data_IF_747060942549
#
_entry.id   IF_747060942549
#
_cell.length_a   1.000
_cell.length_b   1.000
_cell.length_c   1.000
_cell.angle_alpha   90.00
_cell.angle_beta   90.00
_cell.angle_gamma   90.00
#
_symmetry.space_group_name_H-M   'P 1'
#
loop_
_entity.id
_entity.type
_entity.pdbx_description
1 polymer ?
#
# COMPACT_ATOMS: atom_id res chain seq x y z
N UNK A 1 -7.65 -2.19 -3.74
CA UNK A 1 -6.74 -1.78 -2.76
C UNK A 1 -5.39 -0.64 -3.74
N UNK A 2 -5.31 0.21 -3.93
CA UNK A 2 -4.55 1.24 -4.26
C UNK A 2 -3.18 1.03 -3.67
N UNK A 3 -1.71 0.77 -4.12
CA UNK A 3 -0.51 0.68 -3.22
C UNK A 3 0.19 1.83 -3.72
N UNK A 4 1.03 2.19 -2.88
CA UNK A 4 1.83 3.35 -2.77
C UNK A 4 3.48 2.65 -3.11
N UNK A 5 4.10 3.42 -3.38
CA UNK A 5 5.48 3.35 -3.57
C UNK A 5 5.89 1.63 -2.87
N UNK A 6 6.07 0.26 -3.57
CA UNK A 6 6.24 -1.01 -3.00
C UNK A 6 7.73 -1.57 -3.24
N UNK A 7 8.40 -2.02 -2.84
CA UNK A 7 9.41 -2.53 -2.89
C UNK A 7 9.42 -3.79 -4.24
N UNK A 8 9.75 -3.50 -5.18
CA UNK A 8 9.50 -4.75 -6.17
C UNK A 8 10.09 -4.60 -6.98
N UNK A 9 10.41 -5.58 -8.26
CA UNK A 9 11.29 -5.04 -9.64
C UNK A 9 10.73 -4.04 -10.38
N UNK A 10 9.80 -3.61 -10.25
CA UNK A 10 8.81 -2.24 -11.07
C UNK A 10 9.55 -0.85 -10.66
N UNK A 11 10.07 -1.12 -9.12
CA UNK A 11 10.34 0.11 -8.37
C UNK A 11 11.85 0.43 -8.21
N UNK A 12 12.43 -0.58 -7.68
CA UNK A 12 13.91 -0.98 -7.41
C UNK A 12 15.04 0.36 -8.53
N UNK A 13 14.64 0.73 -9.64
CA UNK A 13 15.80 1.93 -10.43
C UNK A 13 14.67 3.29 -10.17
N UNK A 14 13.42 3.28 -9.28
CA UNK A 14 12.67 4.32 -9.05
C UNK A 14 13.34 4.75 -6.97
N UNK A 15 14.03 4.49 -6.69
CA UNK A 15 14.37 4.41 -5.04
C UNK A 15 15.35 5.49 -5.42
N UNK A 16 14.54 6.17 -4.32
CA UNK A 16 15.28 7.83 -3.95
C UNK A 16 15.14 8.09 -2.69
N UNK A 17 16.03 8.91 -1.82
CA UNK A 17 15.42 9.57 -0.86
C UNK A 17 14.74 10.76 -0.73
N UNK A 18 14.54 11.51 -2.36
CA UNK A 18 13.24 12.25 -2.38
C UNK A 18 11.47 11.67 -2.42
N UNK A 19 12.10 10.32 -3.13
CA UNK A 19 9.96 9.74 -2.26
C UNK A 19 10.04 9.20 -0.78
N UNK A 20 10.88 8.73 0.09
CA UNK A 20 11.15 8.24 1.22
C UNK A 20 10.65 9.47 2.09
N UNK A 21 11.29 10.82 1.65
CA UNK A 21 10.69 11.94 2.57
C UNK A 21 9.62 12.36 2.16
N UNK A 22 8.71 12.15 1.10
CA UNK A 22 6.91 11.72 0.82
C UNK A 22 6.31 10.56 1.42
N UNK A 23 6.81 9.40 1.56
CA UNK A 23 6.20 8.69 2.73
C UNK A 23 6.48 8.58 4.15
N UNK A 24 5.36 9.44 5.43
CA UNK A 24 4.86 9.52 6.38
C UNK A 24 5.51 7.98 7.07
N UNK A 25 5.43 7.04 6.68
CA UNK A 25 6.10 5.94 7.22
C UNK A 25 7.66 5.50 7.16
N UNK A 26 8.38 6.62 6.58
CA UNK A 26 10.06 6.53 6.00
C UNK A 26 10.38 5.52 5.22
N UNK A 27 9.77 4.54 4.44
CA UNK A 27 10.35 4.00 3.55
C UNK A 27 9.01 3.37 2.72
N UNK A 28 10.03 2.66 1.82
CA UNK A 28 8.72 1.94 0.36
C UNK A 28 7.83 0.13 1.67
N UNK A 29 6.51 0.64 0.97
CA UNK A 29 6.00 -0.80 1.45
C UNK A 29 6.57 -1.69 1.14
N UNK A 30 6.28 -2.98 1.30
CA UNK A 30 6.53 -4.65 0.96
C UNK A 30 5.76 -4.95 0.39
N UNK A 31 5.62 -6.36 -0.53
CA UNK A 31 4.66 -6.81 -1.37
C UNK A 31 3.41 -6.93 -0.87
N UNK A 32 4.30 -7.81 0.62
CA UNK A 32 2.92 -8.62 1.59
C UNK A 32 2.10 -8.11 2.21
N UNK A 33 2.08 -6.25 2.61
CA UNK A 33 1.67 -5.22 3.30
C UNK A 33 0.52 -5.01 2.34
N UNK A 34 0.45 -5.23 1.05
CA UNK A 34 -0.22 -5.08 -0.29
C UNK A 34 -1.56 -6.24 -0.33
N UNK A 35 -0.17 -7.13 -0.11
CA UNK A 35 -1.05 -8.80 -0.13
C UNK A 35 -1.84 -8.89 0.99
N UNK A 36 -1.52 -8.19 2.85
CA UNK A 36 -2.36 -8.63 3.89
C UNK A 36 -3.67 -7.75 3.69
N UNK A 37 -4.06 -6.51 2.88
CA UNK A 37 -5.06 -5.75 2.87
C UNK A 37 -6.57 -6.34 1.63
N UNK A 38 -5.34 -7.16 0.79
CA UNK A 38 -5.83 -8.24 -0.28
C UNK A 38 -6.65 -9.12 0.51
N UNK A 39 -5.85 -9.90 1.22
CA UNK A 39 -6.45 -11.13 2.17
C UNK A 39 -7.44 -10.62 3.13
N UNK A 40 -7.47 -9.68 4.08
CA UNK A 40 -8.63 -9.15 4.23
C UNK A 40 -9.57 -9.17 3.91
N UNK A 41 -9.58 -8.01 2.95
CA UNK A 41 -11.04 -8.10 1.78
C UNK A 41 -11.62 -9.18 1.26
N UNK A 42 -10.68 -9.87 0.66
CA UNK A 42 -11.59 -11.63 0.10
C UNK A 42 -11.53 -12.74 1.02
N UNK A 43 -11.06 -12.83 2.74
CA UNK A 43 -11.69 -13.66 3.47
C UNK A 43 -11.21 -13.45 5.00
N UNK A 44 -11.17 -12.35 5.19
CA UNK A 44 -11.60 -11.91 6.72
C UNK A 44 -13.63 -11.49 6.73
N UNK A 45 -14.39 -12.53 7.99
CA UNK A 45 -15.83 -11.63 7.47
C UNK A 45 -15.79 -10.83 8.07
N UNK A 46 -14.62 -9.72 8.79
CA UNK A 46 -15.29 -8.02 8.73
C UNK A 46 -15.37 -7.40 7.80
N UNK A 47 -14.60 -7.86 6.40
CA UNK A 47 -14.87 -7.61 5.23
C UNK A 47 -16.23 -7.24 4.57
N UNK A 48 -16.86 -8.40 5.23
CA UNK A 48 -18.24 -8.84 4.27
C UNK A 48 -19.54 -7.22 3.95
N UNK A 49 -19.51 -6.76 4.72
CA UNK A 49 -19.94 -5.23 4.45
C UNK A 49 -19.78 -4.11 3.26
N UNK A 50 -17.81 -4.53 3.02
CA UNK A 50 -17.71 -3.39 2.39
C UNK A 50 -16.87 -3.72 0.90
N UNK A 51 -18.09 -2.82 0.36
CA UNK A 51 -17.95 -2.85 -1.03
C UNK A 51 -18.17 -1.36 -1.99
N UNK A 52 -17.20 -1.47 -3.15
CA UNK A 52 -17.21 -0.41 -3.97
C UNK A 52 -16.37 0.48 -3.71
N UNK A 53 -15.36 -0.10 -2.51
CA UNK A 53 -14.24 1.22 -1.75
C UNK A 53 -12.67 0.96 -2.46
N UNK A 54 -12.06 1.83 -2.31
CA UNK A 54 -10.43 2.11 -3.20
C UNK A 54 -9.98 2.13 -1.17
N UNK A 55 -9.27 0.87 -1.13
CA UNK A 55 -8.32 1.45 0.47
C UNK A 55 -6.92 1.70 -0.07
N UNK A 56 -6.42 2.71 0.09
CA UNK A 56 -4.91 3.32 0.42
C UNK A 56 -4.00 2.19 1.30
N UNK A 57 -2.90 1.71 0.60
CA UNK A 57 -1.56 0.81 1.22
C UNK A 57 -0.48 1.86 0.54
N UNK A 58 -0.03 3.03 1.19
CA UNK A 58 0.77 4.37 0.72
C UNK A 58 1.45 4.30 1.73
N UNK A 59 1.34 3.96 3.00
CA UNK A 59 2.66 4.84 3.99
C UNK A 59 2.07 5.93 4.25
N UNK A 60 1.10 6.30 3.78
CA UNK A 60 0.57 7.69 4.21
C UNK A 60 0.49 8.93 3.00
N UNK A 61 1.64 8.14 1.87
CA UNK A 61 1.70 9.62 0.46
C UNK A 61 0.59 10.43 0.26
N UNK A 62 -0.84 10.09 0.33
CA UNK A 62 -1.63 10.21 -0.08
C UNK A 62 -2.87 10.50 1.30
N UNK A 63 -3.57 11.70 1.62
CA UNK A 63 -4.70 11.72 2.31
C UNK A 63 -5.95 11.67 1.42
N UNK A 64 -6.63 10.82 0.82
CA UNK A 64 -8.08 11.14 0.70
C UNK A 64 -9.30 10.56 1.36
#
# INVERSE_FOLDING_TARGET
VAPGFIDTDMTTDLKSEAIIEQIPLGRYGQPEEVAGMVRFLAADPAAAYITGQVFNVDGGMVMA
#
